data_IF_852009341437
#
_entry.id   IF_852009341437
#
_cell.length_a   1.000
_cell.length_b   1.000
_cell.length_c   1.000
_cell.angle_alpha   90.00
_cell.angle_beta   90.00
_cell.angle_gamma   90.00
#
_symmetry.space_group_name_H-M   'P 1'
#
loop_
_entity.id
_entity.type
_entity.pdbx_description
1 polymer ?
#
# COMPACT_ATOMS: atom_id res chain seq x y z
N UNK A 1 -10.00 27.50 22.45
CA UNK A 1 -9.34 25.90 22.11
C UNK A 1 -9.17 25.58 20.50
N UNK A 2 -7.76 25.95 20.10
CA UNK A 2 -7.42 25.99 18.70
C UNK A 2 -7.53 24.20 18.52
N UNK A 3 -8.27 23.78 17.47
CA UNK A 3 -7.79 22.20 17.30
C UNK A 3 -7.58 22.21 16.32
N UNK A 4 -6.00 21.72 15.62
CA UNK A 4 -5.02 21.56 14.70
C UNK A 4 -6.06 20.62 13.76
N UNK A 5 -6.25 21.90 12.53
CA UNK A 5 -6.74 21.01 11.55
C UNK A 5 -5.73 20.59 10.95
N UNK A 6 -5.86 19.18 10.43
CA UNK A 6 -4.91 18.64 10.03
C UNK A 6 -5.65 18.23 8.38
N UNK A 7 -5.17 18.69 7.60
CA UNK A 7 -5.63 18.01 6.40
C UNK A 7 -4.61 17.11 5.58
N UNK A 8 -4.96 15.78 5.55
CA UNK A 8 -4.09 15.16 5.17
C UNK A 8 -4.49 14.37 3.89
N UNK A 9 -3.71 14.67 2.45
CA UNK A 9 -3.56 14.50 1.31
C UNK A 9 -2.48 14.10 0.75
N UNK A 10 -1.93 12.98 1.82
CA UNK A 10 -1.30 11.60 1.88
C UNK A 10 -1.59 10.98 3.05
N UNK A 11 -3.03 10.17 2.72
CA UNK A 11 -3.96 9.60 3.30
C UNK A 11 -3.24 7.71 3.46
N UNK A 12 -2.37 7.30 3.76
CA UNK A 12 -2.14 6.42 4.19
C UNK A 12 -2.61 5.88 5.41
N UNK A 13 -3.87 5.43 5.37
CA UNK A 13 -4.84 4.98 6.68
C UNK A 13 -4.23 3.59 7.13
N UNK A 14 -3.41 3.50 8.14
CA UNK A 14 -2.97 1.92 8.65
C UNK A 14 -4.11 1.08 8.51
N UNK A 15 -5.36 1.13 8.78
CA UNK A 15 -6.25 0.46 8.93
C UNK A 15 -7.14 0.00 7.35
N UNK A 16 -7.64 1.23 6.40
CA UNK A 16 -7.59 1.03 5.38
C UNK A 16 -6.43 -0.01 4.54
N UNK A 17 -5.16 0.01 4.65
CA UNK A 17 -3.87 -0.82 4.17
C UNK A 17 -4.81 -1.81 4.74
N UNK A 18 -4.61 -2.38 5.92
CA UNK A 18 -4.76 -3.45 6.77
C UNK A 18 -6.05 -4.23 6.05
N UNK A 19 -7.05 -3.70 5.81
CA UNK A 19 -8.13 -4.12 5.77
C UNK A 19 -8.37 -4.83 4.33
N UNK A 20 -7.77 -3.86 2.60
CA UNK A 20 -7.19 -4.00 1.76
C UNK A 20 -6.27 -5.89 1.52
N UNK A 21 -5.23 -5.51 2.77
CA UNK A 21 -4.23 -6.79 2.56
C UNK A 21 -5.81 -7.86 3.10
N UNK A 22 -5.80 -7.79 3.93
CA UNK A 22 -7.27 -8.98 4.34
C UNK A 22 -7.97 -9.59 3.17
N UNK A 23 -8.51 -8.24 2.49
CA UNK A 23 -9.43 -8.86 1.77
C UNK A 23 -8.71 -9.61 0.25
N UNK A 24 -7.30 -9.55 0.40
CA UNK A 24 -6.18 -10.50 -0.80
C UNK A 24 -6.07 -11.37 -0.01
N UNK A 25 -5.66 -11.68 0.83
CA UNK A 25 -5.53 -12.79 1.54
C UNK A 25 -6.97 -14.03 1.57
N UNK A 26 -8.00 -13.03 1.87
CA UNK A 26 -9.36 -13.83 1.98
C UNK A 26 -9.26 -14.22 0.13
N UNK A 27 -9.53 -13.75 -0.96
CA UNK A 27 -9.54 -13.54 -2.36
C UNK A 27 -8.62 -14.74 -2.54
N UNK A 28 -7.47 -15.14 -2.16
CA UNK A 28 -6.87 -15.92 -2.88
C UNK A 28 -6.36 -17.15 -1.58
N UNK A 29 -6.89 -17.11 -0.49
CA UNK A 29 -7.10 -18.12 1.04
C UNK A 29 -5.68 -18.28 1.52
N UNK A 30 -5.10 -17.32 1.65
CA UNK A 30 -3.77 -17.31 1.63
C UNK A 30 -4.00 -17.19 3.52
N UNK A 31 -3.78 -18.05 4.42
CA UNK A 31 -3.78 -18.08 5.63
C UNK A 31 -1.94 -17.98 6.45
N UNK A 32 -1.15 -18.32 6.14
CA UNK A 32 -0.24 -17.84 6.50
C UNK A 32 0.77 -16.87 6.01
N UNK A 33 1.12 -16.06 6.92
CA UNK A 33 1.59 -14.87 6.86
C UNK A 33 3.11 -14.35 7.19
N UNK A 34 3.98 -13.90 6.14
CA UNK A 34 5.41 -13.61 6.97
C UNK A 34 5.53 -12.24 6.93
N UNK A 35 5.76 -11.24 8.26
CA UNK A 35 5.76 -9.99 8.24
C UNK A 35 6.68 -9.21 8.38
N UNK A 36 7.94 -8.52 7.42
CA UNK A 36 9.26 -7.70 7.77
C UNK A 36 8.75 -6.26 7.55
N UNK A 37 9.60 -5.53 8.68
CA UNK A 37 9.40 -4.44 8.83
C UNK A 37 10.89 -3.97 9.12
N UNK A 38 10.96 -3.02 8.75
CA UNK A 38 12.70 -2.10 8.66
C UNK A 38 13.18 -1.30 9.68
N UNK A 39 13.79 -1.59 10.36
CA UNK A 39 14.02 -0.84 11.70
C UNK A 39 13.93 0.41 11.60
N UNK A 40 14.94 1.08 10.47
CA UNK A 40 15.30 2.17 9.93
C UNK A 40 14.31 2.88 9.25
N UNK A 41 13.26 2.41 9.12
CA UNK A 41 11.66 2.99 8.07
C UNK A 41 11.10 4.39 8.92
N UNK A 42 10.79 5.00 8.08
CA UNK A 42 10.06 6.00 8.75
C UNK A 42 8.57 5.51 9.84
N UNK A 43 8.18 6.33 10.70
CA UNK A 43 7.10 5.69 11.61
C UNK A 43 6.04 5.09 10.90
N UNK A 44 5.60 6.01 9.72
CA UNK A 44 4.22 5.50 8.78
C UNK A 44 4.35 4.14 8.42
N UNK A 45 5.61 3.29 8.32
CA UNK A 45 5.88 2.28 8.10
C UNK A 45 5.48 1.10 9.39
N UNK A 46 5.65 1.69 10.32
CA UNK A 46 5.60 0.87 11.63
C UNK A 46 3.94 0.66 12.27
N UNK A 47 3.20 2.05 12.12
CA UNK A 47 2.15 2.21 12.42
C UNK A 47 0.91 1.46 10.88
N UNK A 48 2.05 1.14 9.94
CA UNK A 48 1.27 0.02 8.88
C UNK A 48 1.23 -0.64 8.93
N UNK A 49 2.57 -1.88 9.72
CA UNK A 49 3.08 -3.35 9.77
C UNK A 49 2.18 -3.03 10.88
N UNK A 50 1.89 -2.69 12.26
CA UNK A 50 1.48 -2.85 13.19
C UNK A 50 -0.12 -2.72 13.09
N UNK A 51 -0.85 -2.11 12.09
CA UNK A 51 -2.50 -2.28 11.88
C UNK A 51 -2.64 -3.34 11.16
N UNK A 52 -1.62 -4.31 10.35
CA UNK A 52 -2.06 -5.31 10.07
C UNK A 52 -1.61 -6.13 10.79
N UNK A 53 -0.41 -6.53 11.50
CA UNK A 53 -0.14 -7.80 12.71
C UNK A 53 -1.34 -7.35 13.25
N UNK A 54 -2.65 -6.20 13.49
CA UNK A 54 -3.94 -6.44 14.70
C UNK A 54 -4.27 -6.63 14.14
N UNK A 55 -4.68 -6.54 13.16
CA UNK A 55 -6.26 -7.10 12.42
C UNK A 55 -5.72 -8.53 12.21
N UNK A 56 -4.55 -9.10 11.81
CA UNK A 56 -4.61 -10.98 11.58
C UNK A 56 -4.58 -11.43 12.56
N UNK A 57 -3.60 -10.99 13.87
CA UNK A 57 -3.78 -11.67 15.13
C UNK A 57 -4.66 -11.51 15.66
N UNK A 58 -6.13 -10.45 15.80
CA UNK A 58 -7.54 -10.22 16.05
C UNK A 58 -7.86 -11.64 15.77
N UNK A 59 -7.73 -12.66 14.41
CA UNK A 59 -8.49 -13.34 13.61
C UNK A 59 -7.87 -14.89 13.72
N UNK A 60 -8.51 -15.86 14.63
CA UNK A 60 -7.18 -17.12 14.42
C UNK A 60 -7.58 -17.65 13.47
N UNK A 61 -8.67 -17.01 11.93
CA UNK A 61 -8.08 -17.75 10.22
C UNK A 61 -6.24 -17.38 10.12
N UNK A 62 -5.43 -16.56 10.54
CA UNK A 62 -4.22 -16.43 10.28
C UNK A 62 -3.32 -17.38 11.01
N UNK A 63 -1.91 -17.60 10.88
CA UNK A 63 -1.16 -17.79 11.28
C UNK A 63 0.21 -16.70 10.64
N UNK A 64 0.69 -15.82 11.60
CA UNK A 64 1.55 -14.50 11.41
C UNK A 64 2.77 -14.87 12.25
N UNK A 65 3.81 -14.78 11.64
CA UNK A 65 5.05 -14.83 12.04
C UNK A 65 5.81 -13.29 11.41
N UNK A 66 6.05 -12.58 12.34
CA UNK A 66 6.65 -11.15 12.72
C UNK A 66 8.31 -10.79 13.00
N UNK A 67 8.79 -10.03 11.83
CA UNK A 67 10.37 -10.07 11.83
C UNK A 67 10.64 -8.71 11.65
N UNK A 68 11.59 -7.86 12.56
CA UNK A 68 12.08 -6.39 12.63
C UNK A 68 13.65 -6.81 12.34
N UNK A 69 13.53 -6.28 11.11
CA UNK A 69 15.36 -6.19 10.81
C UNK A 69 15.50 -4.93 10.25
N UNK A 70 17.25 -5.06 10.61
CA UNK A 70 17.82 -3.73 9.69
C UNK A 70 17.82 -3.75 8.49
N UNK A 71 16.91 -3.54 7.32
CA UNK A 71 16.92 -3.49 6.06
C UNK A 71 18.56 -3.76 5.34
N UNK A 72 18.99 -2.50 5.60
CA UNK A 72 20.59 -2.36 5.05
C UNK A 72 21.83 -3.34 5.37
N UNK A 73 20.95 -4.08 6.56
CA UNK A 73 22.10 -5.07 7.05
C UNK A 73 22.25 -5.75 6.37
N UNK A 74 23.29 -6.91 5.45
CA UNK A 74 23.19 -7.64 4.52
C UNK A 74 22.64 -9.43 5.18
N UNK A 75 22.99 -9.72 6.29
CA UNK A 75 22.88 -10.20 7.38
C UNK A 75 21.67 -10.88 7.82
N UNK A 76 21.05 -9.28 8.67
CA UNK A 76 19.75 -9.08 8.94
C UNK A 76 19.04 -9.74 7.34
N UNK A 77 18.89 -9.25 6.89
CA UNK A 77 18.02 -9.85 5.55
C UNK A 77 18.06 -11.21 4.92
N UNK A 78 19.00 -11.46 4.87
CA UNK A 78 19.73 -13.40 5.17
C UNK A 78 18.85 -14.06 5.50
N UNK A 79 19.02 -13.69 6.58
CA UNK A 79 18.42 -14.25 7.41
C UNK A 79 17.06 -13.98 8.23
N UNK A 80 16.30 -12.94 7.49
CA UNK A 80 15.06 -12.85 7.15
C UNK A 80 14.58 -14.09 6.40
N UNK A 81 14.99 -13.55 4.98
CA UNK A 81 15.01 -14.89 3.77
C UNK A 81 14.58 -16.49 4.37
N UNK A 82 16.01 -16.85 5.07
CA UNK A 82 15.84 -18.04 5.40
C UNK A 82 14.93 -18.62 6.28
N UNK A 83 14.15 -17.75 7.63
CA UNK A 83 13.26 -17.84 8.30
C UNK A 83 11.88 -17.64 7.38
N UNK A 84 12.02 -17.23 6.48
CA UNK A 84 11.11 -16.53 5.56
C UNK A 84 10.53 -17.98 5.01
N UNK A 85 11.41 -18.87 4.55
CA UNK A 85 11.18 -20.05 3.64
C UNK A 85 11.19 -20.76 4.29
N UNK A 86 10.92 -21.19 5.89
CA UNK A 86 10.33 -22.52 6.38
C UNK A 86 9.58 -22.19 7.13
N UNK A 87 8.68 -20.85 7.21
CA UNK A 87 7.56 -20.49 8.06
C UNK A 87 6.30 -20.34 6.45
N UNK A 88 6.04 -19.99 5.27
CA UNK A 88 5.66 -19.30 4.43
C UNK A 88 5.69 -18.82 2.93
N UNK A 89 4.69 -18.28 2.28
CA UNK A 89 5.37 -18.05 0.99
C UNK A 89 4.46 -16.71 0.72
N UNK A 90 3.63 -15.87 1.55
CA UNK A 90 3.20 -14.84 1.14
C UNK A 90 4.10 -13.63 2.49
N UNK A 91 5.02 -12.88 1.68
CA UNK A 91 5.77 -11.86 2.63
C UNK A 91 5.03 -10.15 2.76
N UNK A 92 4.94 -9.54 3.55
CA UNK A 92 4.57 -8.26 3.73
C UNK A 92 5.69 -7.24 3.87
N UNK A 93 6.24 -6.77 3.39
CA UNK A 93 7.47 -5.64 3.73
C UNK A 93 7.06 -4.43 4.14
N UNK A 94 7.77 -3.78 4.94
CA UNK A 94 7.20 -2.34 5.47
C UNK A 94 8.54 -1.97 5.66
N UNK A 95 8.73 -0.72 4.70
CA UNK A 95 9.70 -0.17 4.68
C UNK A 95 9.86 0.89 3.41
N UNK A 96 10.97 1.49 3.48
CA UNK A 96 11.67 2.38 2.71
C UNK A 96 11.87 1.14 0.93
N UNK A 97 11.51 2.18 0.01
CA UNK A 97 12.10 1.49 -1.59
C UNK A 97 13.41 0.66 -1.86
N UNK A 98 14.79 1.58 -1.28
CA UNK A 98 16.11 1.37 -1.62
C UNK A 98 16.16 0.21 -0.73
N UNK A 99 16.17 0.27 0.63
CA UNK A 99 16.21 -1.48 1.59
C UNK A 99 15.45 -2.30 0.90
N UNK A 100 14.23 -2.05 0.71
CA UNK A 100 13.28 -2.95 -0.26
C UNK A 100 14.13 -4.00 -1.52
N UNK A 101 14.48 -2.39 -2.39
CA UNK A 101 15.09 -3.41 -3.39
C UNK A 101 16.59 -4.27 -3.23
N UNK A 102 17.39 -3.69 -1.98
CA UNK A 102 18.33 -4.96 -1.70
C UNK A 102 17.97 -6.11 -0.70
N UNK A 103 17.00 -6.11 -0.32
CA UNK A 103 16.20 -7.36 -0.24
C UNK A 103 15.69 -7.99 -0.91
N UNK A 104 14.98 -7.95 -2.49
CA UNK A 104 14.65 -8.18 -3.27
C UNK A 104 15.94 -9.17 -4.16
N UNK A 105 16.71 -8.24 -4.41
CA UNK A 105 17.85 -8.24 -4.82
C UNK A 105 18.63 -10.19 -3.95
N UNK A 106 18.75 -9.74 -2.63
CA UNK A 106 18.80 -10.87 -1.75
C UNK A 106 18.40 -11.88 -1.95
N UNK A 107 16.65 -12.18 -2.21
CA UNK A 107 16.14 -13.18 -2.18
C UNK A 107 15.97 -13.91 -4.08
N UNK A 108 16.58 -13.08 -4.41
CA UNK A 108 17.25 -13.41 -6.29
C UNK A 108 18.35 -14.24 -6.26
N UNK A 109 19.21 -13.79 -5.33
CA UNK A 109 20.54 -14.35 -5.13
C UNK A 109 20.25 -15.50 -4.29
N UNK A 110 19.46 -15.68 -3.87
CA UNK A 110 18.65 -17.24 -2.86
C UNK A 110 17.96 -18.25 -4.02
N UNK A 111 17.24 -18.06 -5.23
CA UNK A 111 16.52 -18.22 -5.81
C UNK A 111 15.33 -18.49 -5.26
N UNK A 112 14.86 -17.36 -4.34
CA UNK A 112 13.74 -17.42 -3.51
C UNK A 112 12.34 -16.61 -4.43
N UNK A 113 12.40 -16.68 -5.61
CA UNK A 113 12.31 -15.50 -6.60
C UNK A 113 11.62 -16.29 -7.99
N UNK A 114 10.91 -16.80 -7.94
CA UNK A 114 10.79 -17.14 -8.89
C UNK A 114 9.50 -16.08 -9.71
N UNK A 115 9.99 -15.40 -10.69
CA UNK A 115 8.67 -14.33 -11.58
C UNK A 115 7.71 -13.81 -11.22
N UNK A 116 7.29 -13.37 -9.89
CA UNK A 116 6.52 -12.65 -9.65
C UNK A 116 6.67 -11.98 -8.55
N UNK A 117 6.62 -10.71 -9.17
CA UNK A 117 7.27 -9.40 -7.87
C UNK A 117 5.86 -8.34 -8.19
N UNK A 118 5.98 -7.60 -6.92
CA UNK A 118 4.71 -6.50 -6.26
C UNK A 118 6.32 -5.48 -6.15
N UNK A 119 5.79 -3.76 -6.46
CA UNK A 119 6.47 -2.57 -6.37
C UNK A 119 5.38 -1.89 -6.05
N UNK A 120 4.70 -0.88 -4.85
CA UNK A 120 3.92 0.01 -4.88
C UNK A 120 4.95 1.09 -5.10
N UNK A 121 4.11 1.92 -5.84
CA UNK A 121 4.72 3.40 -6.24
C UNK A 121 3.89 4.31 -5.91
N UNK A 122 4.01 5.17 -4.50
CA UNK A 122 3.63 6.43 -3.78
C UNK A 122 4.13 7.60 -5.08
N UNK A 123 2.40 8.27 -5.59
CA UNK A 123 2.34 9.56 -6.47
C UNK A 123 1.79 10.88 -5.42
N UNK A 124 1.78 10.47 -4.24
CA UNK A 124 0.93 11.19 -3.07
C UNK A 124 1.51 12.77 -3.31
N UNK A 125 2.62 13.01 -3.18
CA UNK A 125 3.15 14.68 -2.95
C UNK A 125 2.66 15.41 -4.08
N UNK A 126 2.85 14.85 -5.72
CA UNK A 126 2.01 15.39 -6.61
C UNK A 126 0.23 16.17 -6.85
N UNK A 127 -0.08 14.70 -6.16
CA UNK A 127 -1.38 15.02 -6.22
C UNK A 127 -1.99 15.90 -5.09
N UNK A 128 -1.38 16.26 -4.04
CA UNK A 128 -1.18 16.98 -2.94
C UNK A 128 -1.57 18.70 -3.78
N UNK A 129 -0.64 19.08 -4.27
CA UNK A 129 -0.20 20.41 -4.96
C UNK A 129 -1.05 20.65 -5.90
N UNK A 130 -1.17 19.73 -6.62
CA UNK A 130 -2.94 20.08 -7.80
C UNK A 130 -4.03 20.57 -7.53
N UNK A 131 -4.50 19.20 -5.96
CA UNK A 131 -5.36 19.58 -5.66
C UNK A 131 -5.26 21.07 -4.99
N UNK A 132 -5.06 21.64 -3.96
CA UNK A 132 -4.41 22.35 -3.65
C UNK A 132 -4.65 24.18 -4.81
N UNK A 133 -3.78 23.92 -5.93
CA UNK A 133 -3.94 24.46 -6.82
C UNK A 133 -5.50 24.90 -7.16
N UNK A 134 -6.17 23.77 -7.49
CA UNK A 134 -7.60 23.70 -7.87
C UNK A 134 -8.27 24.45 -6.70
N UNK A 135 -8.47 24.19 -5.87
CA UNK A 135 -9.33 24.66 -4.35
C UNK A 135 -8.81 26.39 -4.33
N UNK A 136 -7.47 26.52 -4.22
CA UNK A 136 -6.93 28.08 -4.57
C UNK A 136 -7.78 28.87 -6.05
N UNK A 137 -7.49 28.23 -7.00
CA UNK A 137 -8.45 29.01 -8.24
C UNK A 137 -9.91 29.28 -8.00
N UNK A 138 -10.71 28.32 -7.70
CA UNK A 138 -12.09 27.82 -7.26
C UNK A 138 -12.45 28.91 -6.07
N UNK A 139 -11.41 28.99 -4.91
CA UNK A 139 -11.64 30.26 -3.94
C UNK A 139 -11.95 31.62 -4.73
N UNK A 140 -11.12 31.59 -5.61
CA UNK A 140 -11.32 33.08 -6.12
C UNK A 140 -12.24 33.68 -6.94
N UNK A 141 -13.04 32.36 -7.28
CA UNK A 141 -14.04 32.81 -7.95
C UNK A 141 -15.58 33.21 -6.93
N UNK A 142 -15.32 32.29 -6.15
CA UNK A 142 -16.02 32.31 -5.18
C UNK A 142 -15.70 33.86 -3.72
N UNK A 143 -16.39 34.88 -4.41
CA UNK A 143 -16.15 36.37 -4.10
C UNK A 143 -16.52 36.29 -2.58
N UNK A 144 -16.53 35.60 -1.74
CA UNK A 144 -16.74 35.65 -0.15
C UNK A 144 -15.85 34.18 0.50
N UNK A 145 -14.96 33.67 -0.54
CA UNK A 145 -14.10 32.91 0.77
C UNK A 145 -12.72 33.42 0.66
N UNK A 146 -12.16 34.05 2.17
CA UNK A 146 -10.99 34.42 2.17
C UNK A 146 -9.72 33.31 2.21
N UNK A 147 -8.58 33.50 1.92
CA UNK A 147 -7.81 32.82 2.29
C UNK A 147 -7.25 32.38 3.61
N UNK A 148 -7.60 33.55 4.21
CA UNK A 148 -7.22 33.36 5.70
C UNK A 148 -8.44 32.41 6.36
N UNK A 149 -9.62 32.26 5.81
CA UNK A 149 -10.33 30.76 6.29
C UNK A 149 -10.13 29.95 6.41
N UNK A 150 -8.99 29.27 6.71
CA UNK A 150 -8.80 27.82 6.84
C UNK A 150 -10.01 27.27 6.82
N UNK A 151 -11.13 27.33 7.40
CA UNK A 151 -12.56 26.37 7.76
C UNK A 151 -13.35 26.85 6.70
N UNK A 152 -13.24 27.85 5.72
CA UNK A 152 -14.23 27.70 4.39
C UNK A 152 -13.31 27.21 3.42
N UNK A 153 -11.57 27.03 3.45
CA UNK A 153 -10.96 26.24 2.36
C UNK A 153 -11.08 24.92 2.99
N UNK A 154 -11.27 24.78 4.13
CA UNK A 154 -11.52 22.91 4.57
C UNK A 154 -12.84 22.85 4.01
N UNK A 155 -13.78 23.13 4.32
CA UNK A 155 -15.05 23.09 3.50
C UNK A 155 -15.02 22.83 1.92
N UNK A 156 -14.22 23.63 1.35
CA UNK A 156 -14.52 23.33 0.17
C UNK A 156 -13.36 22.27 -0.32
N UNK A 157 -12.31 21.50 0.13
CA UNK A 157 -11.91 19.99 -0.03
C UNK A 157 -12.97 19.10 0.39
N UNK A 158 -13.41 18.82 1.61
CA UNK A 158 -14.41 17.81 2.03
C UNK A 158 -15.61 17.21 0.66
N UNK A 159 -16.03 16.09 0.97
CA UNK A 159 -17.29 15.49 0.35
C UNK A 159 -17.33 15.65 -1.13
N UNK A 160 -16.39 15.92 -1.52
CA UNK A 160 -15.96 15.95 -3.78
C UNK A 160 -15.17 15.13 -4.45
N UNK A 161 -14.94 15.13 -5.00
CA UNK A 161 -13.85 14.85 -6.21
C UNK A 161 -13.12 15.73 -6.87
N UNK A 162 -11.66 15.40 -6.74
CA UNK A 162 -10.70 15.79 -8.00
C UNK A 162 -10.08 15.36 -8.81
N UNK A 163 -10.13 15.69 -9.94
CA UNK A 163 -9.35 15.12 -11.34
C UNK A 163 -8.11 15.73 -11.46
N UNK A 164 -6.78 14.82 -10.95
CA UNK A 164 -5.73 15.37 -11.38
C UNK A 164 -5.05 13.81 -12.21
N UNK A 165 -4.65 14.64 -13.10
CA UNK A 165 -3.86 13.82 -14.78
C UNK A 165 -4.80 12.76 -15.47
N UNK A 166 -6.32 13.23 -14.83
CA UNK A 166 -7.39 12.02 -15.79
C UNK A 166 -7.44 11.52 -14.61
N UNK A 167 -6.71 10.93 -13.05
CA UNK A 167 -7.33 10.26 -12.11
C UNK A 167 -8.59 11.24 -11.29
N UNK A 168 -9.11 10.10 -11.01
CA UNK A 168 -10.51 10.91 -9.91
C UNK A 168 -9.80 10.46 -8.44
N UNK A 169 -9.33 11.66 -8.09
CA UNK A 169 -9.44 11.38 -6.24
C UNK A 169 -11.10 12.41 -5.73
N UNK A 170 -11.13 10.77 -4.68
CA UNK A 170 -12.46 11.27 -3.47
C UNK A 170 -12.22 11.44 -2.56
N UNK A 171 -12.79 12.75 -1.87
CA UNK A 171 -12.34 13.64 -0.39
C UNK A 171 -13.71 12.68 0.19
N UNK A 172 -13.86 12.28 1.35
CA UNK A 172 -14.83 12.54 1.88
C UNK A 172 -15.16 13.36 3.03
N UNK A 173 -16.32 13.07 4.33
CA UNK A 173 -17.12 14.40 4.64
C UNK A 173 -15.94 14.75 5.56
N UNK A 174 -14.98 14.20 5.92
CA UNK A 174 -14.41 13.84 7.24
C UNK A 174 -12.83 15.02 6.81
N UNK A 175 -12.99 15.20 5.16
CA UNK A 175 -11.73 15.64 4.22
C UNK A 175 -10.81 14.64 4.75
N UNK A 176 -10.78 13.56 4.39
CA UNK A 176 -10.01 11.95 4.40
C UNK A 176 -10.04 12.26 2.91
N UNK A 177 -8.97 11.73 2.21
CA UNK A 177 -8.81 10.95 0.92
C UNK A 177 -9.76 9.57 0.91
N UNK A 178 -10.21 8.83 0.14
CA UNK A 178 -10.34 7.78 -0.24
C UNK A 178 -9.52 7.10 -1.25
N UNK A 179 -8.54 6.11 -0.70
CA UNK A 179 -7.46 5.82 -1.54
C UNK A 179 -8.60 4.62 -2.61
N UNK A 180 -8.03 4.71 -3.53
CA UNK A 180 -8.09 3.53 -4.70
C UNK A 180 -6.79 2.76 -4.47
N UNK A 181 -7.04 1.67 -4.13
CA UNK A 181 -5.95 0.22 -3.68
C UNK A 181 -5.66 -0.57 -5.05
N UNK A 182 -4.68 -0.45 -5.65
CA UNK A 182 -4.05 -1.60 -6.94
C UNK A 182 -3.62 -2.17 -6.12
N UNK A 183 -3.39 -3.60 -6.84
CA UNK A 183 -3.10 -4.57 -6.90
C UNK A 183 -2.00 -4.76 -8.54
N UNK A 184 -0.91 -4.68 -8.66
CA UNK A 184 -0.29 -4.76 -10.00
C UNK A 184 1.10 -6.00 -10.13
N UNK A 185 1.37 -6.72 -10.90
CA UNK A 185 2.35 -7.47 -11.72
C UNK A 185 2.96 -6.96 -12.53
N UNK A 186 4.29 -7.50 -12.78
CA UNK A 186 5.27 -7.06 -13.70
C UNK A 186 5.08 -7.86 -14.76
N UNK A 187 4.91 -7.78 -16.16
CA UNK A 187 4.75 -8.49 -17.16
C UNK A 187 6.19 -8.83 -17.51
N UNK A 188 6.71 -9.70 -17.83
CA UNK A 188 8.24 -9.93 -18.57
C UNK A 188 7.79 -9.70 -19.98
N UNK A 189 7.12 -9.96 -20.37
CA UNK A 189 6.77 -10.09 -22.00
C UNK A 189 6.34 -8.53 -22.95
N UNK A 190 5.64 -7.62 -21.88
CA UNK A 190 5.77 -5.91 -22.25
C UNK A 190 6.62 -5.37 -21.58
N UNK A 191 7.25 -6.17 -20.42
CA UNK A 191 8.56 -5.23 -19.86
C UNK A 191 7.93 -4.00 -18.86
N UNK A 192 6.37 -4.34 -18.31
CA UNK A 192 5.23 -2.54 -17.75
C UNK A 192 5.08 -3.44 -16.47
N UNK A 193 4.75 -2.78 -15.63
CA UNK A 193 3.73 -3.04 -14.53
C UNK A 193 2.45 -3.13 -14.65
N UNK A 194 1.18 -3.83 -14.78
CA UNK A 194 -0.17 -3.73 -15.06
C UNK A 194 -1.00 -4.12 -13.82
N UNK A 195 -1.40 -3.31 -13.62
CA UNK A 195 -2.78 -3.59 -12.77
C UNK A 195 -3.56 -4.47 -13.12
N UNK A 196 -3.86 -5.30 -11.80
CA UNK A 196 -5.09 -6.61 -12.32
C UNK A 196 -6.02 -6.89 -11.16
N UNK A 197 -5.96 -5.60 -9.94
CA UNK A 197 -6.76 -5.76 -9.25
C UNK A 197 -7.09 -4.28 -8.27
N UNK A 198 -8.51 -3.58 -8.28
CA UNK A 198 -8.32 -2.61 -8.12
C UNK A 198 -9.48 -2.68 -7.07
N UNK A 199 -9.37 -1.89 -5.72
CA UNK A 199 -10.35 -1.27 -4.83
C UNK A 199 -10.20 -0.13 -4.74
N UNK A 200 -11.68 0.38 -5.38
CA UNK A 200 -11.87 1.64 -4.86
C UNK A 200 -11.83 2.51 -3.44
N UNK A 201 -12.00 3.76 -3.44
CA UNK A 201 -11.91 4.16 -1.92
C UNK A 201 -13.01 4.13 -1.52
N UNK A 202 -14.50 4.31 -2.66
CA UNK A 202 -15.61 4.33 -2.38
C UNK A 202 -16.21 2.73 -2.40
N UNK A 203 -15.55 2.44 -3.20
CA UNK A 203 -16.56 0.81 -3.20
C UNK A 203 -15.70 -0.18 -2.14
N UNK A 204 -15.71 -0.83 -1.25
CA UNK A 204 -15.26 -1.72 -0.49
C UNK A 204 -14.98 -3.27 -1.57
N UNK A 205 -15.34 -2.95 -2.33
CA UNK A 205 -15.48 -4.57 -3.50
C UNK A 205 -14.29 -4.15 -4.48
N UNK A 206 -13.39 -5.55 -4.28
CA UNK A 206 -12.33 -6.38 -4.58
C UNK A 206 -12.52 -5.92 -6.70
N UNK A 207 -12.29 -5.54 -7.23
CA UNK A 207 -12.84 -5.40 -9.03
C UNK A 207 -11.34 -6.10 -9.53
N UNK A 208 -11.49 -6.99 -10.55
CA UNK A 208 -10.28 -7.72 -10.91
C UNK A 208 -10.33 -6.75 -12.46
N UNK A 209 -9.27 -6.14 -13.13
CA UNK A 209 -9.10 -4.98 -14.26
C UNK A 209 -8.72 -6.23 -15.39
N UNK A 210 -8.32 -7.35 -15.32
CA UNK A 210 -8.34 -8.45 -16.14
C UNK A 210 -7.95 -9.69 -15.96
N UNK A 211 -7.71 -10.76 -16.29
CA UNK A 211 -6.99 -11.82 -16.44
C UNK A 211 -5.54 -11.67 -16.47
N UNK A 212 -4.94 -12.09 -15.04
CA UNK A 212 -3.48 -11.87 -15.19
C UNK A 212 -2.98 -13.34 -15.95
N UNK A 213 -2.30 -12.69 -17.08
CA UNK A 213 -1.41 -13.41 -18.44
C UNK A 213 -0.42 -14.76 -17.37
N UNK A 214 -0.20 -14.22 -16.44
CA UNK A 214 0.53 -15.23 -15.27
C UNK A 214 -1.10 -16.01 -14.54
N UNK A 215 -1.53 -16.99 -14.55
CA UNK A 215 -2.38 -18.04 -14.05
C UNK A 215 -1.22 -17.87 -12.36
N UNK A 216 -1.52 -17.05 -11.52
CA UNK A 216 -1.57 -17.54 -10.14
C UNK A 216 -2.20 -19.22 -10.21
N UNK A 217 -1.40 -20.15 -10.03
CA UNK A 217 -1.38 -21.26 -10.12
C UNK A 217 -0.83 -20.97 -8.49
N UNK A 218 -1.88 -21.07 -7.81
CA UNK A 218 -1.27 -21.49 -6.68
C UNK A 218 -0.71 -22.95 -6.81
N UNK A 219 0.65 -23.26 -6.97
CA UNK A 219 1.16 -24.22 -6.96
C UNK A 219 1.19 -25.43 -5.87
N UNK A 220 0.50 -25.96 -5.80
CA UNK A 220 0.67 -27.28 -4.30
C UNK A 220 2.22 -27.70 -4.88
N UNK A 221 3.35 -27.67 -5.51
CA UNK A 221 4.60 -28.41 -5.76
C UNK A 221 5.15 -27.44 -4.58
N UNK A 222 6.27 -27.80 -4.09
CA UNK A 222 7.14 -27.68 -3.10
C UNK A 222 7.74 -26.03 -3.09
N UNK A 223 8.06 -26.25 -5.04
CA UNK A 223 8.53 -24.75 -5.23
C UNK A 223 7.74 -23.69 -4.33
N UNK A 224 9.32 -22.81 -3.85
CA UNK A 224 8.59 -21.73 -3.12
C UNK A 224 7.34 -20.49 -4.02
N UNK A 225 5.94 -19.94 -3.77
CA UNK A 225 5.70 -18.87 -4.36
C UNK A 225 6.40 -18.11 -3.21
N UNK A 226 6.07 -16.78 -3.94
CA UNK A 226 7.14 -15.20 -3.16
C UNK A 226 5.87 -14.48 -3.45
N UNK A 227 4.61 -14.12 -2.68
CA UNK A 227 4.10 -12.57 -2.86
C UNK A 227 4.59 -11.66 -1.68
N UNK A 228 5.87 -10.97 -2.09
CA UNK A 228 6.18 -10.00 -1.66
C UNK A 228 4.90 -8.54 -1.91
N UNK A 229 4.08 -8.28 -1.07
CA UNK A 229 3.91 -6.45 -1.17
C UNK A 229 4.58 -5.93 -0.08
N UNK A 230 4.66 -4.37 -0.45
CA UNK A 230 5.04 -3.43 0.16
C UNK A 230 4.22 -2.54 0.34
N UNK A 231 4.63 -1.05 0.94
CA UNK A 231 3.69 -0.21 1.08
C UNK A 231 4.71 0.50 0.86
N UNK A 232 5.21 1.12 0.05
CA UNK A 232 5.86 2.60 -0.61
C UNK A 232 5.02 4.08 0.48
#
# INVERSE_FOLDING_TARGET
MISPTWVATTVYSSPDAARFFGKICDLYGWTTLFIVHDKLSQPVFYAGAGAVIDQFSSTSKYQLTTNVINASNAEERSNSLRLFATVGRVLFFFGHAEPFRLFMITAFGMNMTNSEYFLPHVATARYTISMAAQMLNESRSLHNVSFNDGRALAKLLSNRSFTVDGKKIVMDKFGQRQMNWTLGYYDEQTETFEDFLLQNGAEPQLVRMGLPLCRFKVSRRPEGFVMIISLG
#
